data_IF_657956309005
#
_entry.id   IF_657956309005
#
_cell.length_a   1.000
_cell.length_b   1.000
_cell.length_c   1.000
_cell.angle_alpha   90.00
_cell.angle_beta   90.00
_cell.angle_gamma   90.00
#
_symmetry.space_group_name_H-M   'P 1'
#
loop_
_entity.id
_entity.type
_entity.pdbx_description
1 polymer ?
#
# COMPACT_ATOMS: atom_id res chain seq x y z
N UNK A 1 2.07 13.30 3.99
CA UNK A 1 0.61 12.26 3.90
C UNK A 1 1.12 11.21 3.96
N UNK A 2 1.00 10.20 5.05
CA UNK A 2 1.40 8.60 4.98
C UNK A 2 0.57 7.92 5.15
N UNK A 3 0.31 7.15 3.97
CA UNK A 3 -1.04 6.40 3.08
C UNK A 3 -1.07 5.07 3.61
N UNK A 4 -1.33 4.01 4.30
CA UNK A 4 -1.59 2.40 3.73
C UNK A 4 -2.62 2.02 2.83
N UNK A 5 -2.18 1.13 2.43
CA UNK A 5 -3.83 0.11 1.41
C UNK A 5 -3.17 -0.90 1.49
N UNK A 6 -4.86 -1.17 1.97
CA UNK A 6 -5.12 -2.73 2.09
C UNK A 6 -6.07 -3.63 0.71
N UNK A 7 -5.58 -4.70 0.48
CA UNK A 7 -5.96 -4.78 -0.99
C UNK A 7 -4.67 -3.94 -1.97
N UNK A 8 -4.15 -5.37 -2.57
CA UNK A 8 -3.30 -5.31 -3.25
C UNK A 8 -3.89 -5.90 -5.21
N UNK A 9 -5.09 -5.97 -5.35
CA UNK A 9 -5.55 -6.19 -6.28
C UNK A 9 -5.25 -5.55 -7.17
N UNK A 10 -6.23 -5.29 -8.71
CA UNK A 10 -6.06 -4.31 -9.68
C UNK A 10 -6.27 -3.15 -9.23
N UNK A 11 -7.76 -3.21 -8.43
CA UNK A 11 -8.14 -1.83 -7.90
C UNK A 11 -6.48 -1.21 -6.81
N UNK A 12 -6.45 -2.22 -5.72
CA UNK A 12 -5.13 -1.54 -5.26
C UNK A 12 -3.69 -0.87 -5.92
N UNK A 13 -3.68 -1.32 -6.89
CA UNK A 13 -2.65 -1.50 -8.14
C UNK A 13 -2.77 0.05 -8.89
N UNK A 14 -3.44 0.67 -9.06
CA UNK A 14 -4.01 1.74 -9.49
C UNK A 14 -4.29 2.94 -8.34
N UNK A 15 -4.72 2.40 -7.66
CA UNK A 15 -4.47 3.53 -6.10
C UNK A 15 -2.81 3.88 -5.81
N UNK A 16 -2.19 2.31 -6.11
CA UNK A 16 -1.06 2.69 -5.43
C UNK A 16 0.01 3.42 -6.78
N UNK A 17 -0.52 3.96 -7.88
CA UNK A 17 0.19 4.49 -9.24
C UNK A 17 -0.48 5.73 -9.11
N UNK A 18 -1.51 5.84 -8.65
CA UNK A 18 -2.14 7.07 -8.60
C UNK A 18 -1.32 8.06 -7.52
N UNK A 19 -1.44 7.52 -6.63
CA UNK A 19 -1.05 7.81 -4.88
C UNK A 19 0.82 8.19 -4.90
N UNK A 20 1.22 7.48 -5.58
CA UNK A 20 2.50 7.46 -5.99
C UNK A 20 3.28 8.37 -6.52
N UNK A 21 2.43 9.22 -7.75
CA UNK A 21 2.66 10.16 -8.75
C UNK A 21 2.14 11.49 -7.96
N UNK A 22 1.42 11.42 -6.80
CA UNK A 22 1.32 12.47 -5.89
C UNK A 22 2.61 13.06 -5.40
N UNK A 23 2.86 14.48 -5.01
CA UNK A 23 4.50 14.55 -4.47
C UNK A 23 4.08 14.58 -2.80
N UNK A 24 2.85 15.03 -2.04
CA UNK A 24 2.37 15.46 -1.08
C UNK A 24 2.31 14.24 -0.53
N UNK A 25 2.22 12.94 -0.62
CA UNK A 25 2.07 11.61 -0.62
C UNK A 25 2.75 10.61 -0.48
N UNK A 26 3.67 10.04 0.72
CA UNK A 26 3.84 8.96 1.07
C UNK A 26 3.19 7.60 1.08
N UNK A 27 3.52 6.28 0.46
CA UNK A 27 2.79 5.29 0.40
C UNK A 27 3.87 4.01 2.04
N UNK A 28 3.12 4.01 2.66
CA UNK A 28 4.20 3.75 3.84
C UNK A 28 3.89 2.46 3.84
N UNK A 29 2.33 1.73 3.74
CA UNK A 29 3.02 -0.09 3.02
C UNK A 29 1.94 -0.99 2.63
N UNK A 30 1.45 -1.51 1.70
CA UNK A 30 0.95 -2.08 0.75
C UNK A 30 0.72 -3.73 1.78
N UNK A 31 -0.77 -3.77 1.91
CA UNK A 31 -1.42 -5.00 2.63
C UNK A 31 -2.04 -5.85 1.79
N UNK A 32 -2.18 -7.05 1.22
CA UNK A 32 -2.80 -8.14 0.79
C UNK A 32 -2.35 -9.79 1.35
N UNK A 33 -3.60 -10.24 1.87
CA UNK A 33 -2.86 -11.71 1.75
C UNK A 33 -2.41 -12.51 0.65
N UNK A 34 -2.16 -12.43 -0.45
CA UNK A 34 -1.80 -12.67 -1.55
C UNK A 34 -0.63 -12.45 -2.24
N UNK A 35 0.40 -12.83 -2.05
CA UNK A 35 1.97 -12.03 -1.73
C UNK A 35 2.00 -12.24 -3.47
N UNK A 36 1.32 -12.61 -4.95
CA UNK A 36 1.84 -12.49 -5.59
C UNK A 36 0.18 -11.69 -6.62
N UNK A 37 0.04 -10.34 -5.73
CA UNK A 37 -1.18 -9.59 -6.25
C UNK A 37 -0.29 -8.59 -6.56
N UNK A 38 -0.83 -8.04 -8.12
CA UNK A 38 0.06 -7.31 -8.51
C UNK A 38 0.42 -6.05 -7.82
N UNK A 39 -0.34 -5.47 -6.80
CA UNK A 39 -0.43 -4.26 -6.02
C UNK A 39 1.20 -4.63 -5.05
N UNK A 40 0.99 -5.65 -4.92
CA UNK A 40 2.12 -6.36 -3.90
C UNK A 40 4.02 -5.99 -4.87
N UNK A 41 3.38 -6.62 -6.15
CA UNK A 41 4.42 -6.86 -7.02
C UNK A 41 4.97 -5.42 -7.30
N UNK A 42 4.10 -4.69 -7.42
CA UNK A 42 4.24 -3.06 -8.05
C UNK A 42 5.20 -2.32 -6.79
N UNK A 43 4.65 -2.29 -5.33
CA UNK A 43 5.15 -2.05 -4.15
C UNK A 43 6.55 -2.40 -4.12
N UNK A 44 7.11 -3.70 -3.86
CA UNK A 44 8.44 -3.65 -3.78
C UNK A 44 9.28 -3.50 -5.07
N UNK A 45 8.59 -3.24 -6.57
CA UNK A 45 9.72 -2.69 -7.60
C UNK A 45 10.02 -1.66 -7.18
N UNK A 46 8.67 -0.59 -6.35
CA UNK A 46 9.15 0.79 -6.00
C UNK A 46 9.69 0.91 -4.45
N UNK A 47 9.91 -0.21 -3.96
CA UNK A 47 10.94 0.09 -2.80
C UNK A 47 9.77 0.05 -1.46
N UNK A 48 8.64 -0.02 -1.58
CA UNK A 48 6.93 0.57 -0.83
C UNK A 48 7.40 -0.83 0.19
N UNK A 49 7.29 -1.49 1.61
CA UNK A 49 6.88 -1.98 2.33
C UNK A 49 5.99 -3.14 2.11
N UNK A 50 5.78 -3.91 2.28
CA UNK A 50 4.44 -4.87 2.00
C UNK A 50 4.64 -5.77 2.95
N UNK A 51 3.11 -6.63 3.42
CA UNK A 51 3.14 -7.47 4.54
C UNK A 51 1.33 -7.97 4.27
N UNK A 52 0.88 -8.95 5.01
CA UNK A 52 -0.32 -10.00 4.48
C UNK A 52 -1.18 -9.68 5.76
N UNK A 53 -0.65 -8.88 6.87
CA UNK A 53 -1.69 -8.78 8.24
C UNK A 53 -1.70 -6.71 8.00
N UNK A 54 -2.84 -6.43 8.36
CA UNK A 54 -2.99 -4.87 8.12
C UNK A 54 -2.59 -4.30 10.11
N UNK A 55 -2.33 -5.67 11.07
CA UNK A 55 -2.11 -4.47 12.24
C UNK A 55 -0.56 -4.08 11.84
N UNK A 56 0.10 -5.21 11.14
CA UNK A 56 1.78 -4.61 10.91
C UNK A 56 1.47 -3.15 9.77
N UNK A 57 0.47 -2.95 9.19
CA UNK A 57 0.23 -1.51 8.57
C UNK A 57 0.10 -0.49 9.84
N UNK A 58 -0.43 -0.76 10.36
CA UNK A 58 -1.38 -0.04 11.57
C UNK A 58 -0.27 0.61 12.57
N UNK A 59 0.55 0.04 12.42
CA UNK A 59 1.98 -0.03 13.52
C UNK A 59 3.34 1.25 12.85
N UNK A 60 2.87 1.22 11.40
CA UNK A 60 3.64 2.19 10.57
C UNK A 60 3.83 3.75 11.75
N UNK A 61 4.99 4.27 11.30
CA UNK A 61 4.98 5.50 11.86
C UNK A 61 4.30 6.73 11.07
N UNK A 62 3.82 7.50 12.10
CA UNK A 62 3.11 8.74 11.30
C UNK A 62 2.20 8.36 10.21
N UNK A 63 1.22 7.54 10.43
CA UNK A 63 0.67 6.61 9.18
C UNK A 63 -0.60 7.51 9.70
N UNK A 64 -1.34 8.54 8.48
CA UNK A 64 -2.11 9.33 8.40
C UNK A 64 -3.76 9.12 7.93
N UNK A 65 -3.88 7.87 7.05
CA UNK A 65 -4.77 7.33 6.75
C UNK A 65 -4.46 5.75 5.94
N UNK A 66 -6.03 4.91 6.33
CA UNK A 66 -5.71 3.66 5.10
C UNK A 66 -6.66 3.96 3.78
N UNK A 67 -5.89 3.25 3.37
CA UNK A 67 -7.35 3.22 1.96
C UNK A 67 -7.43 2.04 2.00
N UNK A 68 -9.03 1.35 2.07
CA UNK A 68 -9.15 -0.12 2.16
C UNK A 68 -9.77 -0.38 0.79
N UNK A 69 -9.21 -1.42 -0.24
CA UNK A 69 -9.86 -1.16 -2.12
C UNK A 69 -9.66 -2.80 -1.99
N UNK A 70 -10.32 -3.85 -1.36
CA UNK A 70 -10.74 -5.38 -1.29
C UNK A 70 -11.81 -5.53 -1.90
#
# INVERSE_FOLDING_TARGET
MRIGIVGAGQGGCRVLSVLKSLPEVEVAGVVDRDFEAPGIKLADKLGIPTGNDISWLLQQPNLSMVIEVT
#
